data_IF_596361212932
#
_entry.id   IF_596361212932
#
_cell.length_a   1.000
_cell.length_b   1.000
_cell.length_c   1.000
_cell.angle_alpha   90.00
_cell.angle_beta   90.00
_cell.angle_gamma   90.00
#
_symmetry.space_group_name_H-M   'P 1'
#
loop_
_entity.id
_entity.type
_entity.pdbx_description
1 polymer ?
#
# COMPACT_ATOMS: atom_id res chain seq x y z
N UNK A 1 -7.91 4.14 -21.16
CA UNK A 1 -7.62 5.17 -20.16
C UNK A 1 -7.96 6.32 -19.62
N UNK A 2 -8.35 7.00 -18.80
CA UNK A 2 -8.78 8.14 -18.62
C UNK A 2 -7.78 8.93 -18.42
N UNK A 3 -7.73 10.70 -19.48
CA UNK A 3 -6.92 11.57 -19.53
C UNK A 3 -6.13 11.51 -18.49
N UNK A 4 -7.03 11.78 -17.46
CA UNK A 4 -6.68 12.30 -16.28
C UNK A 4 -5.25 11.41 -15.65
N UNK A 5 -5.27 9.85 -15.82
CA UNK A 5 -4.27 9.22 -14.77
C UNK A 5 -2.74 9.07 -15.83
N UNK A 6 -3.37 9.46 -17.34
CA UNK A 6 -1.85 9.76 -18.08
C UNK A 6 -1.46 11.09 -17.43
N UNK A 7 -1.81 11.97 -17.25
CA UNK A 7 -1.42 12.96 -16.80
C UNK A 7 -0.21 12.96 -15.51
N UNK A 8 -1.19 12.28 -14.52
CA UNK A 8 -0.40 12.00 -12.97
C UNK A 8 0.46 10.68 -13.35
N UNK A 9 0.45 10.17 -14.09
CA UNK A 9 1.89 9.25 -14.73
C UNK A 9 2.69 9.66 -15.34
N UNK A 10 2.83 10.81 -16.40
CA UNK A 10 3.75 11.71 -16.98
C UNK A 10 3.89 12.57 -15.82
N UNK A 11 3.24 12.81 -15.33
CA UNK A 11 3.95 13.98 -14.15
C UNK A 11 5.15 13.11 -13.27
N UNK A 12 4.85 11.85 -12.92
CA UNK A 12 5.97 11.20 -11.88
C UNK A 12 7.09 10.01 -12.94
N UNK A 13 6.79 10.89 -14.00
CA UNK A 13 8.00 10.04 -14.69
C UNK A 13 9.55 9.40 -14.41
N UNK A 14 10.26 10.68 -13.23
CA UNK A 14 11.27 10.73 -12.59
C UNK A 14 11.51 10.04 -11.35
N UNK A 15 10.14 9.02 -10.87
CA UNK A 15 10.29 8.41 -9.96
C UNK A 15 9.44 6.84 -10.32
N UNK A 16 9.91 6.49 -11.84
CA UNK A 16 9.77 4.79 -12.07
C UNK A 16 10.62 4.09 -11.58
N UNK A 17 9.99 2.91 -11.79
CA UNK A 17 10.82 1.67 -11.17
C UNK A 17 12.01 1.88 -9.92
N UNK A 18 12.10 2.81 -8.95
CA UNK A 18 12.84 2.46 -8.04
C UNK A 18 14.34 3.86 -8.37
N UNK A 19 14.01 4.29 -9.44
CA UNK A 19 15.00 5.38 -9.68
C UNK A 19 15.57 6.09 -8.57
N UNK A 20 16.72 6.64 -8.39
CA UNK A 20 17.22 7.23 -7.09
C UNK A 20 17.24 6.80 -5.60
N UNK A 21 16.39 5.69 -5.61
CA UNK A 21 16.36 4.24 -4.16
C UNK A 21 17.54 3.73 -4.04
N UNK A 22 18.48 4.28 -3.14
CA UNK A 22 19.68 3.62 -3.02
C UNK A 22 19.49 2.16 -1.97
N UNK A 23 18.61 2.21 -1.09
CA UNK A 23 18.37 1.28 -0.23
C UNK A 23 18.38 -0.19 -1.02
N UNK A 24 18.78 -1.11 -0.76
CA UNK A 24 18.58 -2.24 -1.57
C UNK A 24 17.10 -2.91 -1.63
N UNK A 25 16.64 -2.95 -0.04
CA UNK A 25 15.71 -3.39 0.43
C UNK A 25 14.16 -3.11 -0.21
N UNK A 26 14.69 -1.53 -0.06
CA UNK A 26 13.58 -0.44 -0.44
C UNK A 26 13.29 -0.81 -2.49
N UNK A 27 14.41 -0.83 -2.91
CA UNK A 27 14.85 -0.46 -4.38
C UNK A 27 13.97 -2.30 -4.50
N UNK A 28 14.00 -3.47 -4.21
CA UNK A 28 13.44 -4.78 -4.34
C UNK A 28 11.87 -4.78 -4.11
N UNK A 29 11.22 -3.96 -3.24
CA UNK A 29 10.42 -3.73 -2.66
C UNK A 29 9.48 -3.00 -4.13
N UNK A 30 9.87 -1.64 -4.53
CA UNK A 30 9.59 -1.24 -5.53
C UNK A 30 9.58 -1.58 -6.72
N UNK A 31 10.55 -2.67 -7.00
CA UNK A 31 10.54 -3.22 -8.40
C UNK A 31 10.29 -4.39 -8.30
N UNK A 32 10.01 -5.59 -6.95
CA UNK A 32 9.16 -6.31 -7.30
C UNK A 32 8.15 -6.53 -6.53
N UNK A 33 7.30 -5.68 -5.92
CA UNK A 33 6.35 -5.59 -5.36
C UNK A 33 5.62 -4.65 -5.96
N UNK A 34 5.49 -3.25 -6.12
CA UNK A 34 4.89 -2.24 -6.81
C UNK A 34 4.97 -1.91 -7.95
N UNK A 35 5.66 -2.37 -8.74
CA UNK A 35 6.13 -2.19 -10.00
C UNK A 35 6.21 -3.35 -10.44
N UNK A 36 5.73 -4.69 -10.09
CA UNK A 36 5.45 -5.02 -10.52
C UNK A 36 4.59 -5.89 -11.81
N UNK A 37 5.36 -6.82 -13.22
CA UNK A 37 4.33 -6.34 -14.16
C UNK A 37 3.85 -7.61 -14.59
N UNK A 38 4.40 -9.10 -14.15
CA UNK A 38 4.35 -10.29 -13.96
C UNK A 38 2.74 -10.78 -14.13
N UNK A 39 2.40 -11.43 -15.09
CA UNK A 39 1.05 -11.72 -15.28
C UNK A 39 0.74 -13.29 -13.76
N UNK A 40 -0.19 -13.01 -13.00
CA UNK A 40 -0.15 -13.85 -12.28
C UNK A 40 -1.52 -14.40 -12.71
N UNK A 41 -1.34 -16.21 -12.26
CA UNK A 41 -2.67 -17.10 -12.65
C UNK A 41 -4.32 -16.21 -12.28
N UNK A 42 -3.91 -16.23 -10.82
CA UNK A 42 -5.03 -15.56 -10.17
C UNK A 42 -5.74 -14.32 -10.73
N UNK A 43 -4.81 -13.36 -11.44
CA UNK A 43 -5.19 -11.91 -12.04
C UNK A 43 -6.62 -12.15 -13.17
N UNK A 44 -6.32 -13.70 -13.35
CA UNK A 44 -7.74 -14.13 -14.73
C UNK A 44 -9.18 -14.30 -13.89
N UNK A 45 -9.01 -14.48 -12.54
CA UNK A 45 -10.29 -14.65 -12.18
C UNK A 45 -10.89 -14.01 -10.65
N UNK A 46 -9.80 -12.45 -10.68
CA UNK A 46 -9.69 -11.51 -9.78
C UNK A 46 -10.22 -10.18 -9.86
N UNK A 47 -11.38 -9.88 -9.70
CA UNK A 47 -11.81 -7.87 -9.88
C UNK A 47 -12.59 -8.22 -11.64
N UNK A 48 -12.98 -9.34 -12.51
CA UNK A 48 -13.40 -9.37 -13.57
C UNK A 48 -14.58 -7.87 -13.25
N UNK A 49 -15.51 -7.57 -12.43
CA UNK A 49 -16.64 -6.86 -12.27
C UNK A 49 -16.30 -5.41 -11.93
N UNK A 50 -14.96 -5.37 -11.21
CA UNK A 50 -14.25 -4.39 -10.67
C UNK A 50 -13.39 -3.27 -11.72
N UNK A 51 -14.07 -1.94 -11.65
CA UNK A 51 -13.56 -0.82 -11.87
C UNK A 51 -12.01 -0.59 -12.12
N UNK A 52 -11.30 -0.06 -13.30
CA UNK A 52 -9.67 0.06 -14.01
C UNK A 52 -8.83 0.28 -12.19
N UNK A 53 -9.55 1.25 -11.40
CA UNK A 53 -8.58 1.76 -10.16
C UNK A 53 -8.91 0.47 -9.47
N UNK A 54 -9.64 0.07 -8.83
CA UNK A 54 -9.82 -0.84 -7.99
C UNK A 54 -9.32 -1.96 -8.61
N UNK A 55 -9.70 -2.82 -9.44
CA UNK A 55 -8.60 -3.69 -10.12
C UNK A 55 -6.71 -3.14 -10.23
N UNK A 56 -6.52 -2.08 -10.66
CA UNK A 56 -5.20 -1.76 -9.90
C UNK A 56 -4.68 -2.02 -8.46
N UNK A 57 -6.08 -1.17 -7.75
CA UNK A 57 -5.01 -1.28 -6.55
C UNK A 57 -5.24 -2.44 -5.95
N UNK A 58 -6.33 -3.28 -6.26
CA UNK A 58 -6.78 -5.28 -5.81
C UNK A 58 -5.42 -5.58 -6.23
N UNK A 59 -4.61 -5.97 -7.24
CA UNK A 59 -3.61 -6.23 -7.49
C UNK A 59 -2.19 -6.05 -7.17
N UNK A 60 -2.11 -4.71 -6.71
CA UNK A 60 -1.20 -4.11 -5.62
C UNK A 60 -0.93 -4.96 -4.44
N UNK A 61 -2.48 -4.79 -3.54
CA UNK A 61 -2.87 -5.48 -2.54
C UNK A 61 -2.38 -7.20 -2.53
N UNK A 62 -2.96 -7.71 -3.72
CA UNK A 62 -2.56 -9.18 -3.54
C UNK A 62 -1.02 -9.25 -4.02
N UNK A 63 0.25 -8.54 -4.58
CA UNK A 63 1.22 -8.97 -4.49
C UNK A 63 1.60 -8.11 -3.12
N UNK A 64 1.42 -7.33 -1.83
CA UNK A 64 1.94 -6.58 -1.03
C UNK A 64 1.13 -8.08 -0.21
N UNK A 65 0.22 -8.97 0.05
CA UNK A 65 0.29 -9.74 0.49
C UNK A 65 0.87 -10.89 0.69
N UNK A 66 1.34 -11.51 -0.66
CA UNK A 66 2.40 -12.59 -1.44
C UNK A 66 3.86 -12.10 -0.65
N UNK A 67 3.75 -11.05 -1.39
CA UNK A 67 5.45 -10.77 -0.40
C UNK A 67 5.47 -11.01 1.13
N UNK A 68 4.31 -10.16 1.36
CA UNK A 68 4.48 -10.34 3.11
C UNK A 68 4.09 -11.34 4.01
N UNK A 69 3.08 -12.15 2.99
CA UNK A 69 2.40 -13.04 4.23
C UNK A 69 2.08 -12.92 5.71
N UNK A 70 0.90 -12.29 5.52
CA UNK A 70 0.59 -11.94 6.67
C UNK A 70 -0.53 -12.97 7.50
N UNK A 71 -0.07 -12.81 8.51
CA UNK A 71 -1.00 -14.13 9.84
C UNK A 71 -2.61 -13.24 9.58
N UNK A 72 -2.58 -12.28 9.84
CA UNK A 72 -3.64 -11.20 9.88
C UNK A 72 -3.77 -10.19 8.96
N UNK A 73 -5.40 -9.62 8.59
CA UNK A 73 -5.24 -8.92 8.07
C UNK A 73 -7.00 -7.60 7.86
N UNK A 74 -6.72 -6.29 7.77
CA UNK A 74 -7.60 -5.94 7.43
C UNK A 74 -7.68 -5.21 6.22
N UNK A 75 -8.55 -5.85 5.45
CA UNK A 75 -9.10 -5.57 3.73
C UNK A 75 -10.39 -5.18 3.13
N UNK A 76 -10.46 -4.19 3.97
CA UNK A 76 -12.04 -3.84 3.88
C UNK A 76 -12.69 -3.55 1.89
N UNK A 77 -13.45 -4.75 1.48
CA UNK A 77 -13.62 -4.39 0.10
C UNK A 77 -12.48 -5.14 -1.23
N UNK A 78 -11.15 -5.84 -0.60
CA UNK A 78 -10.19 -6.04 -1.48
C UNK A 78 -9.97 -7.40 -0.62
N UNK A 79 -10.66 -7.90 0.09
CA UNK A 79 -10.49 -9.00 0.74
C UNK A 79 -9.92 -10.45 -0.27
N UNK A 80 -10.93 -10.68 -1.28
CA UNK A 80 -10.45 -11.45 -2.22
C UNK A 80 -9.14 -11.82 -2.81
N UNK A 81 -8.28 -10.35 -3.05
CA UNK A 81 -7.08 -9.86 -3.40
C UNK A 81 -6.28 -10.17 -2.51
N UNK A 82 -6.21 -10.06 -1.15
CA UNK A 82 -5.52 -10.14 -0.38
C UNK A 82 -5.04 -12.04 0.27
N UNK A 83 -6.77 -12.31 0.35
CA UNK A 83 -6.82 -13.84 0.33
C UNK A 83 -6.53 -14.35 -1.43
N UNK A 84 -6.23 -14.18 -1.84
CA UNK A 84 -5.65 -14.76 -3.05
C UNK A 84 -4.09 -14.27 -3.57
N UNK A 85 -3.30 -13.32 -2.69
CA UNK A 85 -2.09 -13.32 -2.46
C UNK A 85 -1.26 -14.43 -1.26
N UNK A 86 -2.04 -14.34 -0.39
CA UNK A 86 -2.12 -15.12 1.40
C UNK A 86 -2.95 -15.82 1.39
N UNK A 87 -2.66 -17.37 1.20
CA UNK A 87 -4.42 -18.07 1.15
C UNK A 87 -4.05 -18.44 2.77
N UNK A 88 -2.93 -18.33 3.72
CA UNK A 88 -3.53 -18.74 4.81
C UNK A 88 -3.84 -17.34 5.96
N UNK A 89 -4.16 -16.06 5.22
CA UNK A 89 -4.54 -15.10 5.73
C UNK A 89 -5.97 -14.91 6.54
N UNK A 90 -5.73 -14.37 8.03
CA UNK A 90 -7.43 -14.26 8.87
C UNK A 90 -7.88 -12.87 8.75
N UNK A 91 -8.99 -12.62 8.30
CA UNK A 91 -9.32 -11.57 8.14
C UNK A 91 -10.31 -10.99 9.67
N UNK A 92 -9.52 -10.37 10.34
CA UNK A 92 -10.18 -10.34 12.19
C UNK A 92 -9.94 -9.22 12.54
N UNK A 93 -10.02 -8.03 11.47
CA UNK A 93 -10.45 -6.42 11.88
C UNK A 93 -9.75 -6.03 12.83
N UNK A 94 -8.94 -5.99 12.94
CA UNK A 94 -8.12 -5.87 14.33
C UNK A 94 -7.25 -5.13 13.94
N UNK A 95 -6.81 -3.49 14.40
CA UNK A 95 -6.54 -2.89 14.15
C UNK A 95 -4.58 -3.18 15.01
N UNK A 96 -4.11 -4.14 15.15
CA UNK A 96 -2.92 -4.60 15.13
C UNK A 96 -2.62 -5.42 13.92
N UNK A 97 -3.10 -5.75 13.37
CA UNK A 97 -3.38 -6.33 11.76
C UNK A 97 -1.38 -6.31 11.51
N UNK A 98 -1.00 -7.48 10.80
CA UNK A 98 -0.06 -7.83 10.07
C UNK A 98 0.29 -7.05 8.53
N UNK A 99 -0.64 -6.55 8.11
CA UNK A 99 -1.90 -5.85 7.17
C UNK A 99 -2.83 -5.03 7.45
N UNK A 100 -2.71 -3.59 6.84
CA UNK A 100 -4.12 -2.88 6.89
C UNK A 100 -4.45 -1.93 5.95
N UNK A 101 -5.69 -1.93 5.51
CA UNK A 101 -6.19 -1.23 4.71
C UNK A 101 -6.30 0.16 5.19
N UNK A 102 -6.70 1.16 5.12
CA UNK A 102 -7.16 2.58 5.61
C UNK A 102 -7.75 2.78 4.73
N UNK A 103 -8.90 3.06 4.70
CA UNK A 103 -9.61 4.44 3.38
C UNK A 103 -10.09 5.56 4.36
N UNK A 104 -9.86 6.67 3.44
CA UNK A 104 -10.21 8.21 4.17
C UNK A 104 -11.76 8.33 4.61
N UNK A 105 -12.46 7.49 5.00
CA UNK A 105 -13.75 7.82 4.93
C UNK A 105 -13.84 7.84 6.36
N UNK A 106 -14.93 8.21 6.95
CA UNK A 106 -15.34 8.62 8.25
C UNK A 106 -14.21 9.00 9.07
N UNK A 107 -14.07 7.90 10.23
CA UNK A 107 -13.02 8.80 11.55
C UNK A 107 -12.04 7.92 11.23
N UNK A 108 -11.05 8.24 9.75
CA UNK A 108 -10.08 7.62 9.32
C UNK A 108 -8.73 8.10 10.70
N UNK A 109 -9.18 9.06 10.91
CA UNK A 109 -7.70 10.00 11.73
C UNK A 109 -7.71 9.41 13.42
N UNK A 110 -9.05 8.79 14.19
CA UNK A 110 -8.78 8.30 14.88
C UNK A 110 -8.67 6.80 14.91
N UNK A 111 -8.43 6.13 14.01
CA UNK A 111 -8.37 4.56 13.42
C UNK A 111 -6.67 4.95 13.48
N UNK A 112 -6.09 5.68 12.23
CA UNK A 112 -5.10 6.13 12.57
C UNK A 112 -4.25 5.59 13.76
N UNK A 113 -4.76 6.68 14.82
CA UNK A 113 -4.32 6.76 15.81
C UNK A 113 -3.96 5.18 16.64
N UNK A 114 -5.25 4.50 16.57
CA UNK A 114 -5.61 3.45 17.22
C UNK A 114 -4.30 2.67 16.91
N UNK A 115 -4.03 2.41 14.82
CA UNK A 115 -3.34 1.73 14.66
C UNK A 115 -1.82 2.18 15.12
N UNK A 116 -1.23 3.25 15.51
CA UNK A 116 -0.21 3.82 15.87
C UNK A 116 0.13 2.89 16.92
N UNK A 117 -0.51 2.93 18.32
CA UNK A 117 -0.82 2.08 19.55
C UNK A 117 -0.41 0.56 19.39
N UNK A 118 -0.74 -0.10 18.00
CA UNK A 118 -1.01 -1.48 18.37
C UNK A 118 -0.39 -2.09 17.31
N UNK A 119 0.33 -1.47 16.66
CA UNK A 119 1.23 -1.78 14.61
C UNK A 119 2.62 -2.45 15.25
N UNK A 120 2.84 -3.52 14.78
CA UNK A 120 4.20 -4.08 14.92
C UNK A 120 5.03 -3.37 14.29
N UNK A 121 6.26 -4.07 14.50
CA UNK A 121 7.28 -3.08 13.28
C UNK A 121 7.60 -3.73 12.21
N UNK A 122 7.11 -4.97 11.79
CA UNK A 122 6.15 -5.43 10.32
C UNK A 122 5.03 -5.53 9.93
N UNK A 123 4.60 -4.81 10.54
CA UNK A 123 3.50 -4.09 9.44
C UNK A 123 3.44 -3.32 8.51
N UNK A 124 2.36 -3.32 8.28
CA UNK A 124 2.33 -2.63 6.48
C UNK A 124 0.88 -1.89 6.47
N UNK A 125 0.55 -0.96 6.60
CA UNK A 125 -0.55 -0.22 6.34
C UNK A 125 -0.80 0.48 5.22
N UNK A 126 -1.78 0.36 4.51
CA UNK A 126 -2.10 1.03 2.87
C UNK A 126 -3.24 2.17 3.19
N UNK A 127 -2.86 3.27 2.83
CA UNK A 127 -3.72 4.47 3.13
C UNK A 127 -3.86 5.11 1.98
N UNK A 128 -5.90 4.37 1.45
CA UNK A 128 -6.21 4.68 0.15
C UNK A 128 -6.78 6.14 -0.14
N UNK A 129 -6.65 6.44 -1.34
CA UNK A 129 -7.13 7.97 -1.51
C UNK A 129 -6.34 9.19 -0.27
N UNK A 130 -4.80 8.83 -0.57
CA UNK A 130 -4.00 10.13 0.03
C UNK A 130 -4.08 11.27 -0.49
N UNK A 131 -4.89 11.87 -1.67
CA UNK A 131 -5.13 13.10 -2.31
C UNK A 131 -6.31 13.85 -1.85
N UNK A 132 -7.09 12.63 -0.84
CA UNK A 132 -8.28 13.32 -0.38
C UNK A 132 -7.70 14.36 0.35
N UNK A 133 -6.79 13.86 1.67
CA UNK A 133 -7.06 14.59 2.19
C UNK A 133 -4.91 14.50 2.63
N UNK A 134 -4.30 15.55 2.23
CA UNK A 134 -3.21 15.85 1.79
C UNK A 134 -2.01 16.09 3.24
N UNK A 135 -2.82 16.73 3.98
CA UNK A 135 -2.21 16.88 5.26
C UNK A 135 -2.26 15.90 6.16
N UNK A 136 -3.41 14.96 6.03
CA UNK A 136 -3.65 13.94 6.51
C UNK A 136 -1.95 12.80 6.08
N UNK A 137 -2.05 13.29 4.64
CA UNK A 137 -0.65 11.98 4.20
C UNK A 137 0.72 12.91 4.85
N UNK A 138 0.94 13.99 4.57
CA UNK A 138 2.20 14.90 5.42
C UNK A 138 2.06 14.27 6.34
N UNK A 139 1.16 14.73 7.88
CA UNK A 139 0.84 14.23 9.29
C UNK A 139 1.49 12.81 9.35
N UNK A 140 1.12 11.87 8.74
CA UNK A 140 1.65 10.17 8.65
C UNK A 140 3.45 10.12 8.03
N UNK A 141 3.18 10.69 7.15
CA UNK A 141 5.01 10.88 6.93
C UNK A 141 5.56 11.44 7.72
N UNK A 142 5.78 11.99 8.54
CA UNK A 142 5.86 12.95 8.71
C UNK A 142 6.32 12.43 10.61
N UNK A 143 5.30 11.53 11.22
CA UNK A 143 4.84 10.61 12.23
C UNK A 143 6.21 9.86 12.77
N UNK A 144 7.28 9.63 13.49
CA UNK A 144 8.34 9.21 13.92
C UNK A 144 8.13 8.17 14.48
N UNK A 145 6.57 7.86 14.55
CA UNK A 145 6.68 6.36 14.59
C UNK A 145 7.05 5.36 13.00
N UNK A 146 6.32 6.35 12.24
CA UNK A 146 6.38 5.50 10.87
C UNK A 146 7.98 5.29 10.35
N UNK A 147 8.29 4.78 9.60
CA UNK A 147 9.86 4.37 8.94
C UNK A 147 9.66 4.46 7.54
N UNK A 148 9.55 3.52 6.64
CA UNK A 148 9.65 4.00 4.95
C UNK A 148 8.07 4.29 4.60
N UNK A 149 8.15 5.58 3.84
CA UNK A 149 6.57 5.67 3.01
C UNK A 149 6.76 5.76 1.97
N UNK A 150 6.25 4.83 0.86
CA UNK A 150 5.20 4.92 -0.62
C UNK A 150 4.09 5.92 -1.11
N UNK A 151 4.52 6.81 -1.13
CA UNK A 151 3.72 7.71 -2.27
C UNK A 151 3.40 7.32 -3.85
N UNK A 152 2.16 6.58 -4.14
CA UNK A 152 1.45 6.01 -5.09
C UNK A 152 0.57 6.92 -5.94
N UNK A 153 0.34 8.19 -5.36
CA UNK A 153 -0.90 8.91 -5.85
C UNK A 153 -1.93 8.15 -5.28
N UNK A 154 -2.60 7.03 -5.81
CA UNK A 154 -3.68 6.77 -5.13
C UNK A 154 -3.67 6.46 -4.35
N UNK A 155 -2.65 5.59 -3.36
CA UNK A 155 -2.84 5.11 -2.44
C UNK A 155 -1.23 5.12 -1.94
N UNK A 156 -1.45 5.01 -0.46
CA UNK A 156 0.14 5.28 0.53
C UNK A 156 0.63 4.14 1.02
N UNK A 157 1.51 3.51 1.12
CA UNK A 157 1.82 2.26 1.86
C UNK A 157 2.88 2.92 3.05
N UNK A 158 2.77 2.55 4.21
CA UNK A 158 3.32 2.88 5.64
C UNK A 158 4.17 1.52 6.25
N UNK A 159 5.25 1.58 6.46
CA UNK A 159 6.15 0.40 6.95
C UNK A 159 6.71 1.18 8.37
N UNK A 160 6.62 0.25 9.52
CA UNK A 160 7.14 0.54 10.78
C UNK A 160 8.76 0.05 11.46
N UNK A 161 9.30 -0.83 10.67
CA UNK A 161 10.43 -0.98 10.83
C UNK A 161 11.63 -0.10 11.10
N UNK A 162 11.81 0.21 12.41
CA UNK A 162 12.67 1.08 13.17
C UNK A 162 13.96 1.21 12.91
N UNK A 163 14.72 0.14 11.98
CA UNK A 163 15.79 -0.36 12.14
C UNK A 163 15.97 -0.14 10.56
N UNK A 164 15.12 0.43 10.27
CA UNK A 164 15.60 1.16 9.15
C UNK A 164 15.86 2.73 8.91
N UNK A 165 16.39 3.12 8.01
CA UNK A 165 16.49 4.49 8.12
C UNK A 165 15.42 5.79 7.70
N UNK A 166 14.39 6.43 8.32
CA UNK A 166 13.22 6.84 8.08
C UNK A 166 13.11 7.67 6.82
N UNK A 167 12.47 6.91 5.74
CA UNK A 167 12.57 7.74 4.02
C UNK A 167 10.73 7.70 4.01
N UNK A 168 10.76 9.26 2.89
CA UNK A 168 9.42 8.53 2.38
C UNK A 168 9.63 9.07 0.64
N UNK A 169 9.30 7.86 -0.21
CA UNK A 169 9.33 7.84 -1.19
C UNK A 169 8.19 8.05 -2.42
N UNK A 170 8.22 8.90 -3.62
CA UNK A 170 7.64 9.44 -4.30
C UNK A 170 7.88 8.01 -5.45
N UNK A 171 7.03 7.02 -5.92
CA UNK A 171 6.48 6.07 -6.95
C UNK A 171 5.68 6.40 -7.89
N UNK A 172 5.97 6.41 -9.07
CA UNK A 172 5.12 6.16 -10.36
C UNK A 172 4.79 4.61 -10.42
N UNK A 173 3.59 4.67 -10.22
CA UNK A 173 2.39 3.51 -10.28
C UNK A 173 1.37 3.60 -11.29
#
# INVERSE_FOLDING_TARGET
>A
MRLRHFFVWLSRLGHCRGFGIQSPTDYAFVRYVINEHWSYYQYADLGKEDGWLKRKLGRLYFRIANWRQPATAVAEGYEDYVKAGCRSVIFDGAEGSDLMLLKLEGDYRSRMASIYNKVKADSVVIIEGIRKDKVFWQEVTGDERTGVTFDLYYCGIVMFDKKRHKKNYIINF
#
